data_IF_684554923306
#
_entry.id   IF_684554923306
#
_cell.length_a   1.000
_cell.length_b   1.000
_cell.length_c   1.000
_cell.angle_alpha   90.00
_cell.angle_beta   90.00
_cell.angle_gamma   90.00
#
_symmetry.space_group_name_H-M   'P 1'
#
loop_
_entity.id
_entity.type
_entity.pdbx_description
1 polymer ?
#
# COMPACT_ATOMS: atom_id res chain seq x y z
N UNK A 1 2.28 18.94 5.93
CA UNK A 1 1.87 17.74 5.89
C UNK A 1 0.40 17.88 6.22
N UNK A 2 -0.67 17.48 5.72
CA UNK A 2 -2.16 17.30 6.17
C UNK A 2 -2.48 15.85 7.12
N UNK A 3 -3.26 16.18 7.88
CA UNK A 3 -3.96 14.92 8.17
C UNK A 3 -5.07 14.69 7.49
N UNK A 4 -5.58 13.51 6.82
CA UNK A 4 -6.33 12.90 6.12
C UNK A 4 -7.60 13.32 6.33
N UNK A 5 -7.88 13.18 7.59
CA UNK A 5 -9.52 13.18 8.08
C UNK A 5 -9.70 12.76 9.71
N UNK A 6 -10.45 13.42 10.55
CA UNK A 6 -10.76 12.88 11.59
C UNK A 6 -11.44 11.34 11.84
N UNK A 7 -11.46 11.06 10.88
CA UNK A 7 -12.07 9.48 11.00
C UNK A 7 -10.96 8.54 10.38
N UNK A 8 -9.87 8.97 10.28
CA UNK A 8 -8.77 8.04 9.68
C UNK A 8 -8.07 8.50 10.58
N UNK A 9 -8.08 8.71 12.06
CA UNK A 9 -7.07 9.13 12.83
C UNK A 9 -5.22 8.11 13.00
N UNK A 10 -4.07 9.44 12.03
CA UNK A 10 -2.94 9.21 12.01
C UNK A 10 -2.43 9.00 10.83
N UNK A 11 -3.42 8.72 9.90
CA UNK A 11 -3.33 9.07 8.19
C UNK A 11 -3.15 10.40 7.98
N UNK A 12 -1.95 10.68 6.91
CA UNK A 12 -1.53 12.09 6.69
C UNK A 12 -1.03 11.88 5.29
N UNK A 13 -1.80 12.75 4.20
CA UNK A 13 -1.34 13.68 3.03
C UNK A 13 0.30 14.05 3.05
N UNK A 14 1.18 14.08 2.16
CA UNK A 14 2.33 14.78 2.16
C UNK A 14 1.78 15.52 1.13
N UNK A 15 1.80 16.56 1.75
CA UNK A 15 1.62 18.15 0.68
C UNK A 15 2.39 18.29 -0.56
N UNK A 16 2.30 18.18 -1.86
CA UNK A 16 2.60 18.52 -3.26
C UNK A 16 3.08 17.06 -3.89
N UNK A 17 2.67 15.82 -2.71
CA UNK A 17 3.12 14.82 -3.51
C UNK A 17 2.35 13.61 -3.55
N UNK A 18 2.46 12.60 -4.27
CA UNK A 18 1.78 11.28 -3.81
C UNK A 18 1.84 10.71 -3.11
N UNK A 19 2.56 10.86 -1.70
CA UNK A 19 2.83 9.78 -0.43
C UNK A 19 1.98 10.31 0.19
N UNK A 20 1.39 9.40 0.75
CA UNK A 20 0.80 9.26 2.08
C UNK A 20 1.62 8.17 3.06
N UNK A 21 1.10 8.92 4.36
CA UNK A 21 1.71 8.21 5.95
C UNK A 21 0.12 8.12 6.62
N UNK A 22 0.97 6.96 7.32
CA UNK A 22 0.34 6.38 8.42
C UNK A 22 1.72 6.35 9.50
N UNK A 23 1.64 7.32 10.78
CA UNK A 23 1.71 6.99 12.10
C UNK A 23 0.98 7.19 13.03
N UNK A 24 1.15 6.45 14.04
CA UNK A 24 1.27 5.82 15.14
C UNK A 24 2.07 5.89 16.22
N UNK A 25 2.10 6.09 17.55
CA UNK A 25 2.68 5.96 18.62
C UNK A 25 4.14 6.76 18.31
N UNK A 26 3.87 8.10 17.60
CA UNK A 26 4.75 9.31 17.32
C UNK A 26 6.02 8.63 16.55
N UNK A 27 5.80 7.41 16.31
CA UNK A 27 6.64 6.69 14.65
C UNK A 27 5.45 6.55 13.03
N UNK A 28 6.26 6.95 12.01
CA UNK A 28 5.31 6.09 11.04
C UNK A 28 5.59 4.76 10.72
N UNK A 29 4.65 4.27 10.57
CA UNK A 29 4.26 2.64 10.66
C UNK A 29 4.14 2.11 9.13
N UNK A 30 3.81 3.39 8.07
CA UNK A 30 3.48 3.00 7.06
C UNK A 30 3.96 4.06 5.82
N UNK A 31 4.33 3.87 4.55
CA UNK A 31 4.80 4.95 3.66
C UNK A 31 3.71 4.35 1.95
N UNK A 32 2.63 5.25 2.11
CA UNK A 32 1.57 4.64 0.93
C UNK A 32 2.17 5.74 -0.43
N UNK A 33 1.68 4.90 -1.48
CA UNK A 33 2.28 5.91 -2.46
C UNK A 33 1.33 5.80 -3.71
N UNK A 34 0.60 6.17 -4.34
CA UNK A 34 -0.53 5.90 -5.00
C UNK A 34 0.06 6.97 -6.55
N UNK A 35 0.42 5.40 -7.83
CA UNK A 35 1.09 6.16 -9.42
C UNK A 35 0.05 5.73 -10.47
N UNK A 36 -0.46 6.32 -10.91
CA UNK A 36 -0.85 5.94 -12.67
C UNK A 36 -0.21 5.07 -13.00
N UNK A 37 -0.65 3.97 -13.61
CA UNK A 37 0.17 2.87 -14.25
C UNK A 37 -0.52 1.86 -14.72
N UNK A 38 -0.15 0.73 -15.95
CA UNK A 38 -0.90 0.04 -16.32
C UNK A 38 0.02 -1.60 -15.70
N UNK A 39 -0.53 -2.71 -16.02
CA UNK A 39 0.49 -3.84 -15.92
C UNK A 39 2.21 -4.09 -16.22
N UNK A 40 2.68 -2.98 -17.57
CA UNK A 40 4.04 -2.85 -17.60
C UNK A 40 4.69 -2.46 -16.49
N UNK A 41 4.02 -1.47 -16.22
CA UNK A 41 5.03 -0.40 -15.00
C UNK A 41 4.81 -1.67 -13.73
N UNK A 42 3.60 -2.01 -13.00
CA UNK A 42 3.77 -2.65 -12.25
C UNK A 42 4.47 -3.77 -12.26
N UNK A 43 4.62 -4.81 -13.78
CA UNK A 43 5.82 -5.81 -13.74
C UNK A 43 7.25 -5.18 -13.45
N UNK A 44 7.64 -4.23 -14.02
CA UNK A 44 8.58 -3.29 -13.54
C UNK A 44 9.23 -3.20 -11.91
N UNK A 45 7.86 -2.66 -11.77
CA UNK A 45 7.97 -2.59 -10.16
C UNK A 45 8.35 -3.61 -9.52
N UNK A 46 7.45 -4.62 -9.52
CA UNK A 46 7.40 -5.89 -8.67
C UNK A 46 8.86 -6.15 -9.39
N UNK A 47 9.39 -6.34 -10.87
CA UNK A 47 10.83 -7.16 -10.92
C UNK A 47 11.93 -6.26 -10.30
N UNK A 48 12.11 -5.15 -10.21
CA UNK A 48 12.64 -4.28 -8.88
C UNK A 48 12.91 -5.16 -7.80
N UNK A 49 11.62 -4.62 -7.00
CA UNK A 49 11.58 -5.50 -5.68
C UNK A 49 12.07 -7.04 -5.33
N UNK A 50 11.56 -7.77 -6.69
CA UNK A 50 12.35 -9.02 -6.78
C UNK A 50 13.51 -9.09 -6.50
N UNK A 51 14.45 -8.25 -7.37
CA UNK A 51 16.05 -8.09 -7.47
C UNK A 51 16.45 -8.12 -5.61
N UNK A 52 15.62 -6.96 -4.93
CA UNK A 52 16.18 -6.49 -3.48
C UNK A 52 15.50 -7.80 -2.63
N UNK A 53 14.39 -8.45 -2.66
CA UNK A 53 13.80 -8.90 -1.33
C UNK A 53 13.61 -10.23 -1.97
N UNK A 54 13.52 -10.59 -2.67
CA UNK A 54 13.70 -12.12 -3.53
C UNK A 54 12.42 -12.34 -3.91
N UNK A 55 11.81 -13.54 -3.97
CA UNK A 55 10.57 -14.33 -4.28
C UNK A 55 9.46 -13.59 -3.71
N UNK A 56 8.18 -12.93 -3.82
CA UNK A 56 7.45 -11.97 -3.25
C UNK A 56 6.25 -13.18 -3.12
N UNK A 57 5.48 -13.24 -2.12
CA UNK A 57 3.83 -13.77 -2.12
C UNK A 57 3.11 -13.05 -2.64
N UNK A 58 2.07 -13.78 -3.49
CA UNK A 58 1.30 -13.13 -4.75
C UNK A 58 -0.05 -13.45 -4.61
N UNK A 59 -0.83 -12.84 -4.18
CA UNK A 59 -2.30 -12.88 -4.35
C UNK A 59 -3.60 -11.93 -5.27
N UNK A 60 -4.26 -13.40 -6.28
CA UNK A 60 -5.39 -12.30 -6.90
C UNK A 60 -6.43 -12.56 -6.70
N UNK A 61 -7.00 -11.57 -6.29
CA UNK A 61 -8.57 -10.95 -6.63
C UNK A 61 -9.25 -10.62 -7.06
N UNK A 62 -10.56 -10.94 -7.25
CA UNK A 62 -11.69 -10.23 -7.87
C UNK A 62 -12.88 -10.26 -6.70
N UNK A 63 -13.41 -9.22 -6.81
CA UNK A 63 -15.12 -8.87 -5.77
C UNK A 63 -15.77 -8.07 -6.42
N UNK A 64 -17.02 -8.00 -6.05
CA UNK A 64 -18.08 -7.11 -6.57
C UNK A 64 -18.09 -6.01 -5.19
N UNK A 65 -18.17 -4.96 -6.08
CA UNK A 65 -18.58 -3.33 -5.15
C UNK A 65 -20.15 -3.10 -5.88
N UNK A 66 -20.58 -3.24 -5.35
CA UNK A 66 -22.52 -2.52 -5.80
C UNK A 66 -22.14 -3.22 -7.37
N UNK A 67 -22.60 -2.39 -7.84
CA UNK A 67 -22.04 -2.70 -9.51
C UNK A 67 -20.96 -3.00 -10.22
N UNK A 68 -19.93 -2.87 -9.62
CA UNK A 68 -18.61 -2.39 -9.96
C UNK A 68 -18.02 -3.55 -9.46
N UNK A 69 -17.05 -3.84 -10.62
CA UNK A 69 -16.02 -5.30 -10.33
C UNK A 69 -14.80 -4.26 -9.93
N UNK A 70 -14.18 -4.95 -8.57
CA UNK A 70 -12.72 -4.30 -8.38
C UNK A 70 -11.95 -5.91 -8.65
N UNK A 71 -10.66 -5.70 -9.23
CA UNK A 71 -9.49 -6.74 -9.54
C UNK A 71 -8.33 -6.22 -9.08
N UNK A 72 -7.96 -6.99 -7.85
CA UNK A 72 -6.35 -6.74 -7.69
C UNK A 72 -5.29 -8.08 -7.96
N UNK A 73 -4.29 -7.54 -8.07
CA UNK A 73 -2.90 -8.59 -8.09
C UNK A 73 -2.49 -7.71 -6.95
N UNK A 74 -1.92 -8.44 -5.51
CA UNK A 74 -1.04 -8.10 -4.73
C UNK A 74 -0.08 -8.76 -4.31
N UNK A 75 0.86 -7.91 -4.43
CA UNK A 75 2.31 -8.52 -4.41
C UNK A 75 3.42 -8.11 -2.69
N UNK A 76 3.65 -9.22 -1.88
CA UNK A 76 4.45 -8.38 -0.55
C UNK A 76 5.13 -9.56 -1.04
N UNK A 77 6.38 -8.27 -0.30
CA UNK A 77 7.70 -8.60 -0.37
C UNK A 77 7.51 -8.74 1.61
N UNK A 78 8.16 -9.33 1.91
CA UNK A 78 9.14 -8.89 3.15
C UNK A 78 10.32 -9.70 3.64
N UNK A 79 10.86 -8.76 4.08
CA UNK A 79 13.03 -9.10 4.48
C UNK A 79 12.57 -9.76 6.15
N UNK A 80 13.60 -10.30 5.86
CA UNK A 80 13.54 -11.19 7.70
C UNK A 80 14.29 -9.79 8.38
N UNK A 81 14.38 -8.93 8.10
CA UNK A 81 14.86 -7.69 9.09
C UNK A 81 13.14 -7.04 9.66
N UNK A 82 12.17 -6.94 8.62
CA UNK A 82 10.35 -6.67 9.33
C UNK A 82 10.13 -5.91 8.01
N UNK A 83 11.05 -5.30 7.21
CA UNK A 83 11.28 -4.56 6.05
C UNK A 83 10.27 -4.86 4.89
N UNK A 84 8.95 -4.58 5.04
CA UNK A 84 7.89 -5.51 3.87
C UNK A 84 7.82 -3.89 3.05
N UNK A 85 7.47 -4.40 1.69
CA UNK A 85 6.93 -3.70 0.51
C UNK A 85 5.39 -4.82 0.05
N UNK A 86 4.38 -3.88 0.02
CA UNK A 86 3.31 -4.15 -0.99
C UNK A 86 3.12 -3.32 -1.48
N UNK A 87 2.59 -4.22 -3.47
CA UNK A 87 2.79 -3.48 -4.30
C UNK A 87 1.72 -4.33 -5.20
N UNK A 88 0.51 -3.18 -4.87
CA UNK A 88 -0.90 -3.65 -5.72
C UNK A 88 -1.03 -3.32 -7.29
N UNK A 89 -1.56 -3.65 -7.42
CA UNK A 89 -2.47 -3.20 -8.95
C UNK A 89 -4.05 -3.52 -9.07
N UNK A 90 -4.28 -2.38 -9.07
CA UNK A 90 -5.69 -2.33 -8.56
C UNK A 90 -6.62 -1.55 -9.81
N UNK A 91 -7.88 -2.83 -10.47
CA UNK A 91 -8.36 -2.05 -11.21
C UNK A 91 -9.61 -2.15 -10.88
N UNK A 92 -10.28 -0.74 -10.92
CA UNK A 92 -11.87 0.10 -10.23
C UNK A 92 -12.90 0.40 -11.98
N UNK A 93 -13.45 -0.43 -11.94
CA UNK A 93 -14.73 0.43 -13.16
C UNK A 93 -13.83 0.53 -14.12
N UNK A 94 -12.98 -0.34 -14.72
CA UNK A 94 -11.86 -0.20 -16.16
C UNK A 94 -10.44 0.82 -15.75
N UNK A 95 -10.44 1.45 -14.55
CA UNK A 95 -9.33 2.22 -14.83
C UNK A 95 -8.51 1.61 -13.44
N UNK A 96 -7.30 1.61 -14.42
CA UNK A 96 -6.01 0.85 -13.23
C UNK A 96 -5.36 1.76 -12.43
N UNK A 97 -4.77 1.45 -11.86
CA UNK A 97 -4.05 2.12 -10.50
C UNK A 97 -2.74 1.37 -9.76
N UNK A 98 -1.81 1.85 -9.53
CA UNK A 98 -0.63 1.07 -8.33
C UNK A 98 -0.62 1.55 -7.19
N UNK A 99 -0.38 0.84 -6.44
CA UNK A 99 -1.02 1.57 -5.12
C UNK A 99 0.64 0.58 -4.07
N UNK A 100 1.48 1.41 -3.82
CA UNK A 100 2.34 0.85 -2.99
C UNK A 100 2.45 0.99 -1.49
N UNK A 101 3.03 0.10 -0.76
CA UNK A 101 2.56 0.67 0.71
C UNK A 101 4.42 -0.05 1.18
N UNK A 102 4.77 0.61 1.70
CA UNK A 102 5.95 0.15 2.58
C UNK A 102 5.95 0.27 3.93
N UNK A 103 6.59 -0.50 4.82
CA UNK A 103 6.00 -0.62 5.95
C UNK A 103 7.12 -1.76 6.83
N UNK A 104 7.14 -1.67 8.19
CA UNK A 104 7.19 -2.44 9.04
C UNK A 104 6.88 -3.52 9.72
N UNK A 105 6.84 -5.23 9.20
CA UNK A 105 5.86 -6.00 9.64
C UNK A 105 6.14 -6.06 10.88
N UNK A 106 7.38 -5.66 11.78
CA UNK A 106 7.47 -6.09 13.31
C UNK A 106 7.12 -4.76 14.10
N UNK A 107 6.40 -3.33 13.33
CA UNK A 107 6.09 -2.35 14.24
C UNK A 107 5.00 -2.76 14.93
N UNK A 108 4.41 -2.18 15.69
CA UNK A 108 3.23 -2.82 16.71
C UNK A 108 3.22 -1.20 16.95
N UNK A 109 2.08 -0.88 16.35
CA UNK A 109 0.59 0.55 16.77
C UNK A 109 -0.21 -0.09 17.74
N UNK A 110 -0.29 0.48 19.35
CA UNK A 110 -1.19 0.26 20.00
C UNK A 110 -2.08 1.15 19.47
N UNK A 111 -3.19 0.39 18.69
CA UNK A 111 -4.55 0.81 18.30
C UNK A 111 -5.08 1.54 19.87
N UNK A 112 -5.16 2.90 20.51
CA UNK A 112 -6.19 3.09 20.87
C UNK A 112 -7.35 3.43 20.63
N UNK A 113 -8.68 2.65 20.49
CA UNK A 113 -9.45 2.87 20.17
C UNK A 113 -10.42 3.43 21.50
N UNK A 114 -9.89 4.92 21.10
CA UNK A 114 -11.01 5.59 22.06
C UNK A 114 -12.30 4.97 22.22
N UNK A 115 -12.88 4.66 23.10
CA UNK A 115 -14.47 4.37 23.53
C UNK A 115 -15.29 5.20 22.89
#
# INVERSE_FOLDING_TARGET
MKELSPFLPGNWLVEGSNLGLFVCDDKVASIQQHRDGGLHDFALIVQDFRIEYGEPATTIVTFPVGPTWISNIDVRFTSPSGESVNVQLSSTDEKLGIHLNFFNANMQCTTETKP
#
